data_IF_905835187345
#
_entry.id   IF_905835187345
#
_cell.length_a   1.000
_cell.length_b   1.000
_cell.length_c   1.000
_cell.angle_alpha   90.00
_cell.angle_beta   90.00
_cell.angle_gamma   90.00
#
_symmetry.space_group_name_H-M   'P 1'
#
loop_
_entity.id
_entity.type
_entity.pdbx_description
1 polymer ?
#
# COMPACT_ATOMS: atom_id res chain seq x y z
N UNK A 1 20.69 -10.10 -20.27
CA UNK A 1 20.77 -9.14 -19.35
C UNK A 1 19.96 -7.97 -19.89
N UNK A 2 19.01 -7.74 -19.57
CA UNK A 2 17.73 -6.97 -19.88
C UNK A 2 17.98 -5.68 -19.68
N UNK A 3 18.58 -4.47 -19.82
CA UNK A 3 18.66 -2.95 -19.06
C UNK A 3 17.41 -2.83 -18.35
N UNK A 4 17.18 -2.74 -17.25
CA UNK A 4 16.16 -2.13 -16.86
C UNK A 4 16.43 -0.45 -16.66
N UNK A 5 16.57 -0.06 -17.77
CA UNK A 5 16.02 1.20 -18.26
C UNK A 5 15.19 2.17 -17.49
N UNK A 6 15.84 3.43 -16.43
CA UNK A 6 14.53 3.92 -15.40
C UNK A 6 13.75 2.86 -14.40
N UNK A 7 14.20 2.19 -13.49
CA UNK A 7 13.74 1.88 -12.82
C UNK A 7 13.61 3.05 -11.54
N UNK A 8 12.33 3.51 -11.23
CA UNK A 8 11.95 4.19 -10.35
C UNK A 8 12.13 3.80 -9.20
N UNK A 9 12.90 4.34 -7.98
CA UNK A 9 12.51 3.94 -6.37
C UNK A 9 11.47 3.59 -5.89
N UNK A 10 11.37 2.65 -5.10
CA UNK A 10 10.40 2.48 -3.95
C UNK A 10 10.92 4.04 -3.33
N UNK A 11 9.33 4.48 -3.15
CA UNK A 11 9.07 5.56 -2.32
C UNK A 11 8.56 5.73 -1.06
N UNK A 12 9.54 4.32 -0.18
CA UNK A 12 8.76 4.03 1.11
C UNK A 12 10.30 4.34 1.82
N UNK A 13 10.18 5.40 2.69
CA UNK A 13 11.25 5.71 3.34
C UNK A 13 12.52 4.33 3.78
N UNK A 14 13.29 4.66 4.06
CA UNK A 14 14.51 3.49 3.82
C UNK A 14 14.12 2.24 3.00
N UNK A 15 14.03 2.44 1.96
CA UNK A 15 13.84 1.59 0.66
C UNK A 15 13.84 2.35 -0.18
N UNK A 16 15.68 1.26 -0.89
CA UNK A 16 16.03 1.91 -2.11
C UNK A 16 16.41 0.73 -3.14
N UNK A 17 15.32 -0.22 -3.22
CA UNK A 17 14.53 -1.16 -4.06
C UNK A 17 13.78 -0.71 -5.26
N UNK A 18 14.16 -1.77 -6.12
CA UNK A 18 13.23 -1.01 -7.99
C UNK A 18 11.93 -1.14 -7.43
N UNK A 19 11.34 0.41 -7.70
CA UNK A 19 9.98 0.26 -7.74
C UNK A 19 9.43 -0.72 -8.97
N UNK A 20 7.87 -1.65 -9.00
CA UNK A 20 7.94 -2.86 -9.80
C UNK A 20 6.06 -1.93 -9.88
N UNK A 21 5.79 -1.75 -9.40
CA UNK A 21 4.42 -1.05 -9.31
C UNK A 21 4.31 0.42 -8.48
N UNK A 22 3.16 1.12 -8.88
CA UNK A 22 2.67 1.96 -8.32
C UNK A 22 1.12 1.81 -7.85
N UNK A 23 0.77 2.73 -6.63
CA UNK A 23 -0.51 2.63 -5.94
C UNK A 23 -0.45 4.16 -5.70
N UNK A 24 -1.70 3.90 -5.39
CA UNK A 24 -1.64 5.55 -4.52
C UNK A 24 -1.52 6.04 -3.27
N UNK A 25 -1.42 6.95 -2.81
CA UNK A 25 -0.98 7.31 -1.70
C UNK A 25 -2.26 6.91 -0.51
N UNK A 26 -3.17 7.10 -0.74
CA UNK A 26 -4.43 6.46 0.47
C UNK A 26 -4.23 5.23 0.66
N UNK A 27 -3.98 4.57 -0.26
CA UNK A 27 -4.14 2.81 -0.03
C UNK A 27 -2.57 2.68 0.39
N UNK A 28 -1.25 3.05 0.41
CA UNK A 28 -0.01 2.84 0.96
C UNK A 28 -0.18 3.42 2.48
N UNK A 29 -1.25 4.82 2.83
CA UNK A 29 -0.30 5.46 4.36
C UNK A 29 -1.68 4.59 4.88
N UNK A 30 -2.21 3.91 4.56
CA UNK A 30 -3.53 3.43 5.43
C UNK A 30 -2.62 1.95 5.93
N UNK A 31 -1.72 1.45 5.28
CA UNK A 31 -1.05 0.45 6.20
C UNK A 31 0.05 1.00 6.84
N UNK A 32 0.26 2.49 6.99
CA UNK A 32 1.11 3.16 8.07
C UNK A 32 2.97 2.92 7.45
N UNK A 33 2.96 2.98 6.16
CA UNK A 33 3.92 3.06 5.78
C UNK A 33 4.26 4.59 5.48
N UNK A 34 5.61 5.05 5.82
CA UNK A 34 6.16 6.44 5.29
C UNK A 34 6.36 6.81 4.02
N UNK A 35 5.52 7.41 3.01
CA UNK A 35 5.59 7.75 1.47
C UNK A 35 6.50 9.25 1.38
N UNK A 36 7.12 9.03 0.63
CA UNK A 36 7.79 10.46 -0.35
C UNK A 36 7.10 11.34 -1.03
N UNK A 37 6.29 10.64 -1.86
CA UNK A 37 5.59 11.03 -3.00
C UNK A 37 3.93 11.35 -2.44
N UNK A 38 3.80 12.23 -3.08
CA UNK A 38 2.19 12.90 -2.80
C UNK A 38 1.16 12.58 -3.44
N UNK A 39 1.43 11.93 -4.76
CA UNK A 39 -0.01 11.55 -5.73
C UNK A 39 0.09 10.07 -5.96
N UNK A 40 1.58 9.57 -6.62
CA UNK A 40 1.61 8.13 -7.29
C UNK A 40 2.72 7.32 -6.60
N UNK A 41 2.77 6.41 -5.76
CA UNK A 41 3.46 6.00 -4.54
C UNK A 41 4.07 4.67 -5.18
N UNK A 42 5.64 4.35 -5.71
CA UNK A 42 6.25 3.48 -5.96
C UNK A 42 6.59 2.43 -5.36
N UNK A 43 6.15 1.04 -5.09
CA UNK A 43 6.38 0.56 -4.18
C UNK A 43 7.40 -0.89 -4.75
N UNK A 44 8.02 -1.81 -4.03
CA UNK A 44 8.78 -3.04 -5.05
C UNK A 44 7.61 -3.86 -4.17
N UNK A 45 7.66 -5.00 -4.62
CA UNK A 45 7.20 -6.24 -4.88
C UNK A 45 7.34 -6.18 -2.90
N UNK A 46 8.12 -6.54 -2.16
CA UNK A 46 8.23 -6.67 -0.64
C UNK A 46 7.21 -5.78 0.06
N UNK A 47 7.38 -4.16 -0.53
CA UNK A 47 6.48 -3.87 0.25
C UNK A 47 4.84 -3.64 -0.14
N UNK A 48 4.62 -4.17 -1.54
CA UNK A 48 3.72 -4.30 -1.82
C UNK A 48 2.48 -5.72 -1.28
N UNK A 49 3.67 -6.92 -0.39
CA UNK A 49 2.96 -8.12 0.25
C UNK A 49 2.60 -7.32 1.79
N UNK A 50 3.84 -6.63 2.13
CA UNK A 50 3.22 -6.00 3.68
C UNK A 50 2.05 -4.69 3.68
N UNK A 51 1.91 -3.95 2.58
CA UNK A 51 0.60 -3.25 2.48
C UNK A 51 -0.94 -4.11 2.15
N UNK A 52 -0.64 -4.84 1.11
CA UNK A 52 -1.58 -6.09 0.94
C UNK A 52 -1.83 -6.50 2.24
N UNK A 53 -1.25 -7.43 3.07
CA UNK A 53 -1.20 -7.85 4.52
C UNK A 53 -2.32 -7.18 5.72
N UNK A 54 -1.74 -5.73 5.63
CA UNK A 54 -2.08 -5.21 6.36
C UNK A 54 -3.35 -4.43 6.09
N UNK A 55 -3.98 -4.11 4.49
CA UNK A 55 -5.16 -4.34 4.03
C UNK A 55 -6.31 -5.23 4.26
N UNK A 56 -5.69 -6.65 3.97
CA UNK A 56 -6.42 -7.64 4.51
C UNK A 56 -6.84 -7.40 5.98
N UNK A 57 -6.26 -7.24 7.06
CA UNK A 57 -6.70 -7.35 8.37
C UNK A 57 -7.46 -6.18 8.50
N UNK A 58 -7.18 -4.93 7.91
CA UNK A 58 -8.18 -4.29 8.01
C UNK A 58 -9.80 -4.24 7.23
N UNK A 59 -9.77 -5.01 6.17
CA UNK A 59 -10.73 -5.41 5.57
C UNK A 59 -11.50 -6.24 7.09
N UNK A 60 -11.05 -7.23 7.40
CA UNK A 60 -12.06 -8.19 8.19
C UNK A 60 -12.40 -7.25 8.91
N UNK A 61 -12.01 -6.01 10.20
CA UNK A 61 -12.61 -5.25 10.82
C UNK A 61 -13.55 -4.44 10.46
N UNK A 62 -13.31 -3.56 9.52
CA UNK A 62 -14.60 -2.78 8.67
C UNK A 62 -15.52 -3.52 8.60
N UNK A 63 -15.13 -4.59 8.31
CA UNK A 63 -16.95 -5.77 7.59
C UNK A 63 -17.50 -5.87 8.92
N UNK A 64 -17.07 -6.02 10.23
CA UNK A 64 -17.60 -6.66 11.48
C UNK A 64 -18.13 -5.29 12.03
N UNK A 65 -17.87 -4.23 11.71
CA UNK A 65 -18.46 -3.13 12.35
C UNK A 65 -19.62 -2.19 11.46
N UNK A 66 -19.26 -2.80 9.94
CA UNK A 66 -20.85 -2.54 9.16
C UNK A 66 -21.88 -3.48 9.30
N UNK A 67 -21.51 -4.66 10.59
CA UNK A 67 -23.02 -5.69 10.59
C UNK A 67 -23.17 -5.25 11.82
N UNK A 68 -22.77 -4.15 12.77
CA UNK A 68 -23.02 -4.00 13.76
C UNK A 68 -24.45 -2.34 13.86
N UNK A 69 -24.68 -2.31 12.26
CA UNK A 69 -25.45 -0.57 12.40
C UNK A 69 -26.65 -1.18 11.58
N UNK A 70 -27.09 -2.34 11.64
CA UNK A 70 -28.41 -3.40 10.72
C UNK A 70 -30.18 -3.03 11.75
N UNK A 71 -29.50 -2.59 13.10
CA UNK A 71 -31.09 -2.73 13.76
C UNK A 71 -31.59 -0.99 14.18
N UNK A 72 -32.48 -0.68 12.92
CA UNK A 72 -33.37 0.58 13.14
C UNK A 72 -33.74 0.33 12.00
N UNK A 73 -35.60 0.04 12.50
CA UNK A 73 -36.73 -0.17 12.04
C UNK A 73 -37.58 -0.36 13.00
#
# INVERSE_FOLDING_TARGET
MGKVAKGKQCDVKGCNRPAVRSLEKTVAAGSGLELTSQDRVYVCKEHYKVIKKSLKKERIITKWRHMASGFKS
#
